data_IF_901242532183
#
_entry.id   IF_901242532183
#
_cell.length_a   1.000
_cell.length_b   1.000
_cell.length_c   1.000
_cell.angle_alpha   90.00
_cell.angle_beta   90.00
_cell.angle_gamma   90.00
#
_symmetry.space_group_name_H-M   'P 1'
#
loop_
_entity.id
_entity.type
_entity.pdbx_description
1 polymer ?
#
# COMPACT_ATOMS: atom_id res chain seq x y z
N UNK A 1 -0.59 -7.34 -17.81
CA UNK A 1 -1.23 -5.47 -18.58
C UNK A 1 -0.15 -5.41 -19.06
N UNK A 2 0.51 -4.96 -20.30
CA UNK A 2 1.82 -4.14 -20.67
C UNK A 2 2.16 -2.98 -20.07
N UNK A 3 3.23 -2.78 -19.44
CA UNK A 3 3.41 -0.89 -18.77
C UNK A 3 3.48 -0.10 -19.59
N UNK A 4 2.98 0.90 -19.71
CA UNK A 4 2.76 2.23 -19.58
C UNK A 4 3.51 2.73 -19.92
N UNK A 5 4.04 3.93 -20.60
CA UNK A 5 4.94 4.75 -20.51
C UNK A 5 4.96 5.68 -21.46
N UNK A 6 6.15 7.09 -21.14
CA UNK A 6 6.52 8.13 -22.10
C UNK A 6 6.51 7.78 -23.63
N UNK A 7 5.92 8.16 -24.43
CA UNK A 7 5.69 7.67 -25.92
C UNK A 7 5.12 7.01 -26.27
N UNK A 8 4.38 5.94 -25.40
CA UNK A 8 3.39 5.09 -25.63
C UNK A 8 2.28 5.17 -26.38
N UNK A 9 1.39 4.83 -27.12
CA UNK A 9 0.41 5.22 -27.99
C UNK A 9 -1.04 4.22 -27.67
N UNK A 10 -2.19 4.57 -27.68
CA UNK A 10 -3.37 3.63 -28.15
C UNK A 10 -4.17 3.76 -26.60
N UNK A 11 -5.28 2.40 -27.32
CA UNK A 11 -6.66 2.58 -26.56
C UNK A 11 -6.37 2.12 -24.71
N UNK A 12 -5.18 1.69 -24.64
CA UNK A 12 -4.90 1.49 -23.14
C UNK A 12 -4.05 3.10 -22.68
N UNK A 13 -3.63 4.20 -23.49
CA UNK A 13 -2.80 5.62 -22.86
C UNK A 13 -4.06 6.14 -22.63
N UNK A 14 -5.29 6.30 -23.51
CA UNK A 14 -6.56 6.51 -24.02
C UNK A 14 -7.40 6.52 -22.76
N UNK A 15 -7.58 5.18 -21.81
CA UNK A 15 -8.19 5.00 -20.81
C UNK A 15 -7.58 5.32 -19.44
N UNK A 16 -6.44 5.34 -19.46
CA UNK A 16 -5.34 6.04 -18.18
C UNK A 16 -5.59 7.55 -18.20
N UNK A 17 -5.44 8.00 -19.38
CA UNK A 17 -5.87 10.01 -19.47
C UNK A 17 -7.18 9.95 -19.18
N UNK A 18 -8.27 9.43 -19.60
CA UNK A 18 -9.41 9.80 -18.96
C UNK A 18 -9.36 9.58 -17.42
N UNK A 19 -9.49 8.46 -17.02
CA UNK A 19 -8.90 7.98 -15.64
C UNK A 19 -8.42 9.52 -14.64
N UNK A 20 -7.53 9.71 -15.45
CA UNK A 20 -6.06 11.17 -14.79
C UNK A 20 -7.32 11.81 -14.86
N UNK A 21 -8.00 12.18 -15.58
CA UNK A 21 -8.77 13.63 -16.45
C UNK A 21 -10.00 13.65 -15.34
N UNK A 22 -10.90 12.64 -15.03
CA UNK A 22 -12.31 12.05 -13.72
C UNK A 22 -11.37 12.49 -12.62
N UNK A 23 -10.33 12.48 -12.23
CA UNK A 23 -9.52 12.69 -11.04
C UNK A 23 -9.56 14.15 -10.99
N UNK A 24 -9.17 15.02 -12.01
CA UNK A 24 -8.71 16.31 -11.92
C UNK A 24 -7.34 16.59 -12.14
N UNK A 25 -6.28 14.79 -12.43
CA UNK A 25 -5.09 15.34 -12.66
C UNK A 25 -4.56 15.62 -13.73
N UNK A 26 -5.35 15.46 -14.74
CA UNK A 26 -5.03 15.72 -16.69
C UNK A 26 -5.62 17.14 -16.79
N UNK A 27 -5.72 17.76 -17.58
CA UNK A 27 -6.05 19.02 -18.53
C UNK A 27 -6.96 18.57 -19.31
N UNK A 28 -7.73 19.37 -20.04
CA UNK A 28 -8.27 18.92 -21.72
C UNK A 28 -7.29 19.39 -22.41
N UNK A 29 -6.82 18.50 -23.41
CA UNK A 29 -6.44 18.76 -24.60
C UNK A 29 -6.60 20.12 -24.77
N UNK A 30 -5.21 21.04 -25.09
CA UNK A 30 -5.41 22.02 -26.14
C UNK A 30 -5.34 21.81 -27.32
N UNK A 31 -5.84 21.95 -28.71
CA UNK A 31 -5.67 22.05 -29.67
C UNK A 31 -4.51 22.49 -30.33
N UNK A 32 -3.23 21.67 -30.40
CA UNK A 32 -2.04 21.89 -31.09
C UNK A 32 -2.13 23.13 -32.76
N UNK A 33 -2.08 24.62 -32.05
CA UNK A 33 -2.46 25.83 -32.81
C UNK A 33 -2.31 27.11 -31.92
N UNK A 34 -1.63 27.46 -31.02
CA UNK A 34 -1.24 28.91 -30.88
C UNK A 34 -0.03 29.12 -30.09
N UNK A 35 1.08 29.54 -31.04
CA UNK A 35 2.60 29.67 -30.21
C UNK A 35 2.16 31.04 -29.73
N UNK A 36 3.18 30.90 -28.07
CA UNK A 36 3.13 31.55 -27.59
C UNK A 36 5.21 31.77 -26.89
N UNK A 37 5.31 32.96 -27.02
CA UNK A 37 6.99 33.16 -26.99
C UNK A 37 7.27 32.77 -25.34
N UNK A 38 8.79 32.97 -25.59
CA UNK A 38 9.73 32.35 -24.57
C UNK A 38 9.48 33.10 -23.14
N UNK A 39 10.51 32.28 -21.85
CA UNK A 39 10.59 32.38 -20.61
C UNK A 39 10.60 32.70 -19.71
N UNK A 40 10.59 32.63 -18.75
CA UNK A 40 10.72 32.86 -17.08
C UNK A 40 10.26 32.15 -16.02
N UNK A 41 11.31 32.08 -14.84
CA UNK A 41 11.15 31.11 -14.09
C UNK A 41 10.12 30.72 -13.10
N UNK A 42 9.80 29.60 -12.51
CA UNK A 42 8.73 29.09 -11.41
C UNK A 42 8.64 29.81 -10.49
N UNK A 43 7.24 30.20 -10.37
CA UNK A 43 7.24 31.07 -8.54
C UNK A 43 5.35 30.35 -8.22
N UNK A 44 5.24 29.75 -7.45
CA UNK A 44 4.34 29.58 -6.34
C UNK A 44 2.59 29.60 -6.89
N UNK A 45 2.16 29.11 -7.44
CA UNK A 45 0.77 28.78 -7.08
C UNK A 45 0.22 29.13 -5.64
N UNK A 46 -0.74 30.60 -5.13
CA UNK A 46 -1.25 29.89 -3.58
C UNK A 46 -2.51 29.72 -3.47
N UNK A 47 -3.13 29.24 -1.87
CA UNK A 47 -3.72 28.82 -1.03
C UNK A 47 -4.86 30.18 -1.26
N UNK A 48 -5.72 29.64 -2.35
CA UNK A 48 -7.02 30.38 -2.11
C UNK A 48 -7.66 29.97 -0.78
N UNK A 49 -8.24 31.35 0.33
CA UNK A 49 -9.08 31.76 1.00
C UNK A 49 -10.46 31.87 0.93
N UNK A 50 -11.34 31.63 0.69
CA UNK A 50 -13.17 31.71 0.39
C UNK A 50 -13.27 33.24 0.72
N UNK A 51 -14.15 33.62 0.00
CA UNK A 51 -14.95 35.12 0.05
C UNK A 51 -16.58 34.92 -0.26
N UNK A 52 -17.28 35.59 0.12
CA UNK A 52 -18.80 35.36 -0.02
C UNK A 52 -19.03 36.15 -0.93
N UNK A 53 -20.55 36.26 -1.59
CA UNK A 53 -20.79 37.00 -2.67
C UNK A 53 -21.61 35.68 -3.47
N UNK A 54 -23.27 35.78 -3.04
CA UNK A 54 -24.38 35.18 -3.67
C UNK A 54 -24.82 35.97 -5.18
N UNK A 55 -25.02 35.15 -5.59
CA UNK A 55 -25.72 35.59 -6.75
C UNK A 55 -26.14 33.97 -7.76
N UNK A 56 -27.72 34.13 -8.17
CA UNK A 56 -28.44 33.30 -8.63
C UNK A 56 -28.32 31.50 -9.09
N UNK A 57 -28.52 30.50 -8.48
CA UNK A 57 -28.17 29.40 -9.12
C UNK A 57 -29.14 29.01 -10.31
N UNK A 58 -28.42 28.83 -11.50
CA UNK A 58 -28.91 28.80 -13.02
C UNK A 58 -29.27 27.44 -12.39
N UNK A 59 -30.52 26.25 -12.26
CA UNK A 59 -30.69 25.03 -12.28
C UNK A 59 -30.91 24.51 -13.60
N UNK A 60 -30.01 24.65 -14.63
CA UNK A 60 -29.70 23.90 -15.83
C UNK A 60 -29.52 22.75 -15.94
N UNK A 61 -30.03 21.21 -16.76
CA UNK A 61 -29.67 20.01 -16.55
C UNK A 61 -27.98 19.89 -16.85
N UNK A 62 -27.59 19.73 -15.95
CA UNK A 62 -26.11 19.33 -16.40
C UNK A 62 -26.14 18.12 -17.67
N UNK A 63 -25.12 18.59 -18.51
CA UNK A 63 -25.54 17.55 -20.25
C UNK A 63 -24.52 16.86 -19.93
N UNK A 64 -24.45 15.76 -19.52
CA UNK A 64 -23.06 14.77 -19.18
C UNK A 64 -22.93 14.25 -20.76
N UNK A 65 -22.94 14.94 -21.89
CA UNK A 65 -23.12 14.25 -22.83
C UNK A 65 -22.22 14.77 -24.10
N UNK A 66 -20.55 15.64 -23.25
CA UNK A 66 -19.49 15.69 -24.23
C UNK A 66 -18.51 15.50 -23.56
N UNK A 67 -18.16 13.96 -23.45
CA UNK A 67 -16.91 13.39 -23.24
C UNK A 67 -16.30 13.55 -24.72
N UNK A 68 -15.44 14.32 -24.75
CA UNK A 68 -14.30 14.75 -26.14
C UNK A 68 -13.67 13.81 -26.39
N UNK A 69 -13.85 12.78 -27.48
CA UNK A 69 -13.68 11.42 -28.13
C UNK A 69 -12.38 11.96 -29.04
N UNK A 70 -11.18 12.53 -28.12
CA UNK A 70 -9.76 12.12 -29.00
C UNK A 70 -10.13 10.71 -29.45
N UNK A 71 -9.50 10.42 -30.68
CA UNK A 71 -9.91 9.28 -31.26
C UNK A 71 -8.99 7.82 -29.84
N UNK A 72 -9.70 7.02 -29.74
CA UNK A 72 -9.00 6.14 -28.66
C UNK A 72 -7.41 5.34 -29.41
N UNK A 73 -7.35 5.90 -30.75
CA UNK A 73 -6.12 5.17 -31.35
C UNK A 73 -4.70 6.11 -31.57
N UNK A 74 -5.42 7.89 -31.09
CA UNK A 74 -4.15 8.44 -31.20
C UNK A 74 -3.68 9.05 -29.77
N UNK A 75 -4.34 8.38 -28.66
CA UNK A 75 -3.84 8.93 -27.38
C UNK A 75 -2.12 8.55 -27.17
N UNK A 76 -1.42 9.69 -26.80
CA UNK A 76 -0.17 9.72 -26.64
C UNK A 76 0.04 9.50 -24.82
N UNK A 77 1.02 8.66 -24.45
CA UNK A 77 1.29 9.40 -23.44
C UNK A 77 2.63 10.38 -22.99
N UNK A 78 2.25 11.23 -22.87
CA UNK A 78 3.12 12.89 -23.04
C UNK A 78 3.51 13.06 -22.11
N UNK A 79 4.54 13.90 -21.72
CA UNK A 79 4.94 14.35 -20.21
C UNK A 79 3.69 14.54 -19.34
N UNK A 80 2.85 15.40 -19.62
CA UNK A 80 1.53 16.18 -19.02
C UNK A 80 0.56 14.64 -18.80
N UNK A 81 0.99 13.38 -18.95
CA UNK A 81 -0.02 12.03 -18.65
C UNK A 81 1.28 11.71 -17.38
N UNK A 82 2.50 11.14 -17.98
CA UNK A 82 3.75 10.97 -17.37
C UNK A 82 3.79 11.93 -15.47
N UNK A 83 4.06 13.28 -15.72
CA UNK A 83 3.73 14.15 -14.32
C UNK A 83 2.18 13.87 -13.41
N UNK A 84 1.05 13.72 -14.37
CA UNK A 84 0.22 13.58 -13.73
C UNK A 84 -0.37 11.82 -12.89
N UNK A 85 0.19 11.02 -13.98
CA UNK A 85 0.45 9.45 -13.31
C UNK A 85 1.59 9.74 -11.70
N UNK A 86 2.80 10.30 -11.93
CA UNK A 86 3.66 10.58 -10.58
C UNK A 86 2.72 10.84 -9.57
N UNK A 87 2.09 12.44 -9.86
CA UNK A 87 1.11 13.20 -9.22
C UNK A 87 0.11 11.88 -8.15
N UNK A 88 -0.55 10.92 -9.29
CA UNK A 88 -1.39 10.21 -8.62
C UNK A 88 -0.38 9.25 -7.44
N UNK A 89 0.08 8.56 -8.50
CA UNK A 89 0.83 7.46 -7.21
C UNK A 89 1.88 8.10 -6.25
N UNK A 90 1.97 9.41 -6.00
CA UNK A 90 2.16 10.33 -5.14
C UNK A 90 1.40 10.09 -4.24
N UNK A 91 0.01 10.75 -4.35
CA UNK A 91 -1.36 11.01 -3.05
C UNK A 91 -1.51 9.99 -2.87
N UNK A 92 -1.62 8.66 -3.54
CA UNK A 92 -1.81 7.05 -3.45
C UNK A 92 -0.86 6.10 -2.45
N UNK A 93 -0.13 6.63 -2.48
CA UNK A 93 1.00 6.11 -1.85
C UNK A 93 1.49 4.62 -2.63
N UNK A 94 1.71 5.14 -3.94
CA UNK A 94 2.11 3.57 -5.08
C UNK A 94 3.64 4.21 -4.79
N UNK A 95 4.86 3.61 -5.98
CA UNK A 95 5.86 4.04 -7.04
C UNK A 95 5.87 4.81 -7.31
N UNK A 96 6.21 6.19 -7.37
CA UNK A 96 6.60 7.16 -8.09
C UNK A 96 7.33 7.22 -9.09
N UNK A 97 7.10 6.14 -10.00
CA UNK A 97 8.11 5.71 -11.16
C UNK A 97 7.33 6.42 -12.63
N UNK A 98 6.37 6.99 -12.72
CA UNK A 98 5.71 7.81 -14.27
C UNK A 98 4.99 6.94 -14.51
N UNK A 99 4.80 5.42 -14.44
CA UNK A 99 4.67 4.66 -15.33
C UNK A 99 3.66 4.00 -14.99
N UNK A 100 2.35 3.01 -15.53
CA UNK A 100 1.69 2.62 -15.77
C UNK A 100 1.77 1.27 -15.53
N UNK A 101 1.74 0.52 -14.32
CA UNK A 101 2.19 -0.85 -14.34
C UNK A 101 0.53 -1.52 -14.09
N UNK A 102 0.59 -2.78 -13.72
CA UNK A 102 -0.82 -3.55 -13.50
C UNK A 102 -1.31 -3.06 -11.97
N UNK A 103 -0.82 -2.23 -10.97
CA UNK A 103 -0.88 -1.58 -9.81
C UNK A 103 -1.26 -0.24 -9.48
N UNK A 104 -0.75 0.34 -10.48
CA UNK A 104 -0.71 1.79 -11.17
C UNK A 104 -2.28 1.75 -11.28
N UNK A 105 -2.50 0.76 -12.80
CA UNK A 105 -3.96 0.93 -13.20
C UNK A 105 -5.20 0.47 -12.30
N UNK A 106 -4.76 -0.13 -11.58
CA UNK A 106 -5.55 -0.80 -10.42
C UNK A 106 -6.44 0.21 -9.52
N UNK A 107 -5.41 0.90 -9.03
CA UNK A 107 -5.58 2.32 -8.40
C UNK A 107 -6.35 2.92 -8.70
N UNK A 108 -5.67 3.40 -10.44
CA UNK A 108 -6.76 4.44 -10.91
C UNK A 108 -7.97 4.44 -11.62
N UNK A 109 -8.35 3.13 -11.40
CA UNK A 109 -9.76 2.55 -11.44
C UNK A 109 -10.69 2.60 -9.83
N UNK A 110 -9.58 1.79 -9.46
CA UNK A 110 -10.31 1.93 -7.75
C UNK A 110 -10.67 3.22 -7.23
N UNK A 111 -10.12 4.30 -8.14
CA UNK A 111 -9.99 5.67 -7.51
C UNK A 111 -10.63 6.47 -8.61
N UNK A 112 -11.78 5.94 -9.47
CA UNK A 112 -13.13 6.20 -10.47
C UNK A 112 -14.12 6.38 -9.53
N UNK A 113 -14.48 5.90 -8.51
CA UNK A 113 -15.70 4.89 -7.61
C UNK A 113 -15.78 5.79 -6.54
N UNK A 114 -16.25 6.73 -6.29
CA UNK A 114 -16.78 7.77 -4.94
C UNK A 114 -18.21 6.45 -4.47
N UNK A 115 -18.49 6.62 -3.19
CA UNK A 115 -19.45 6.27 -2.08
C UNK A 115 -20.91 6.95 -3.20
N UNK A 116 -21.88 6.03 -3.56
CA UNK A 116 -22.83 6.40 -4.39
C UNK A 116 -23.38 6.67 -5.28
N UNK A 117 -21.68 6.06 -6.11
CA UNK A 117 -22.04 6.19 -7.93
C UNK A 117 -21.98 4.37 -8.44
N UNK A 118 -22.17 3.45 -7.05
CA UNK A 118 -22.61 2.01 -7.84
C UNK A 118 -23.43 1.54 -6.77
N UNK A 119 -23.72 0.68 -6.81
CA UNK A 119 -24.82 -0.22 -5.89
C UNK A 119 -23.24 -1.33 -5.16
N UNK A 120 -22.83 -1.03 -4.08
CA UNK A 120 -21.99 -2.71 -3.27
C UNK A 120 -22.90 -3.40 -2.49
N UNK A 121 -22.52 -4.48 -3.09
CA UNK A 121 -22.96 -5.59 -2.48
C UNK A 121 -21.49 -6.89 -2.34
N UNK A 122 -22.18 -7.79 -1.54
CA UNK A 122 -21.06 -9.02 -1.18
C UNK A 122 -21.08 -9.92 -2.68
N UNK A 123 -20.03 -9.92 -3.23
CA UNK A 123 -20.20 -10.90 -4.31
C UNK A 123 -19.16 -12.23 -3.98
N UNK A 124 -19.52 -13.44 -4.17
CA UNK A 124 -17.98 -13.95 -3.85
C UNK A 124 -17.41 -14.36 -5.23
N UNK A 125 -17.76 -14.54 -6.26
CA UNK A 125 -17.26 -14.63 -7.24
C UNK A 125 -16.28 -13.30 -7.93
N UNK A 126 -17.09 -12.49 -7.84
CA UNK A 126 -16.37 -10.93 -8.11
C UNK A 126 -16.39 -10.07 -6.89
N UNK A 127 -15.26 -9.75 -5.99
CA UNK A 127 -15.19 -9.19 -5.23
C UNK A 127 -15.21 -7.17 -5.63
N UNK A 128 -16.33 -6.95 -5.11
CA UNK A 128 -16.04 -5.28 -5.24
C UNK A 128 -15.10 -4.13 -4.73
N UNK A 129 -14.31 -3.73 -5.38
CA UNK A 129 -13.23 -3.02 -4.89
C UNK A 129 -12.99 -1.46 -5.65
N UNK A 130 -12.86 -1.04 -3.86
CA UNK A 130 -12.72 0.71 -4.75
C UNK A 130 -12.68 1.68 -3.46
N UNK A 131 -12.06 2.80 -3.71
CA UNK A 131 -12.25 3.75 -2.93
C UNK A 131 -13.73 4.22 -2.24
N UNK A 132 -15.08 3.72 -2.89
CA UNK A 132 -16.56 3.70 -2.85
C UNK A 132 -16.57 2.83 -1.37
N UNK A 133 -15.94 1.91 -1.61
CA UNK A 133 -15.64 0.44 -0.51
C UNK A 133 -14.82 1.12 0.90
N UNK A 134 -13.41 1.75 0.70
CA UNK A 134 -13.07 2.30 1.78
C UNK A 134 -13.55 3.27 3.01
N UNK A 135 -14.75 4.13 1.91
CA UNK A 135 -15.60 5.29 2.60
C UNK A 135 -16.54 4.54 3.08
N UNK A 136 -17.12 3.47 2.43
CA UNK A 136 -17.80 2.34 3.15
C UNK A 136 -18.18 1.97 4.22
N UNK A 137 -16.55 1.13 4.60
CA UNK A 137 -15.72 0.46 6.08
C UNK A 137 -15.59 1.69 6.74
N UNK A 138 -14.90 2.55 6.40
CA UNK A 138 -14.75 3.88 7.26
C UNK A 138 -15.88 4.36 8.14
N UNK A 139 -16.95 4.61 7.33
CA UNK A 139 -17.80 4.85 7.96
C UNK A 139 -18.80 4.14 8.35
N UNK A 140 -18.69 2.77 8.19
CA UNK A 140 -19.15 1.73 9.35
C UNK A 140 -18.44 1.90 10.69
N UNK A 141 -17.48 1.69 10.43
CA UNK A 141 -16.33 1.80 11.89
C UNK A 141 -16.62 3.11 12.89
N UNK A 142 -16.83 4.03 12.10
CA UNK A 142 -17.24 5.58 13.13
C UNK A 142 -18.50 5.42 13.68
N UNK A 143 -19.08 4.72 12.98
CA UNK A 143 -20.46 4.67 13.28
C UNK A 143 -20.66 3.33 14.56
N UNK A 144 -19.63 2.78 14.78
CA UNK A 144 -19.57 1.57 16.12
C UNK A 144 -20.05 -0.08 15.39
N UNK A 145 -20.11 0.14 13.79
CA UNK A 145 -20.26 -0.93 13.47
C UNK A 145 -18.59 -1.64 13.18
N UNK A 146 -18.49 -3.49 13.75
CA UNK A 146 -17.36 -3.69 12.66
C UNK A 146 -17.73 -4.72 11.02
N UNK A 147 -16.79 -3.69 10.52
CA UNK A 147 -16.34 -4.35 8.87
C UNK A 147 -15.51 -4.97 8.49
N UNK A 148 -15.04 -5.91 9.23
CA UNK A 148 -13.45 -6.28 9.26
C UNK A 148 -12.33 -4.93 8.99
N UNK A 149 -11.41 -5.58 8.29
CA UNK A 149 -10.26 -4.31 8.00
C UNK A 149 -10.40 -3.24 6.70
N UNK A 150 -10.36 -2.20 7.10
CA UNK A 150 -10.33 -1.20 5.92
C UNK A 150 -9.39 -1.03 4.38
N UNK A 151 -9.85 -2.30 3.90
CA UNK A 151 -8.85 -2.87 2.82
C UNK A 151 -9.81 -2.40 1.12
N UNK A 152 -10.64 -1.77 1.55
CA UNK A 152 -11.55 -1.52 0.09
C UNK A 152 -11.95 -2.72 -0.90
N UNK A 153 -12.07 -3.74 -0.24
CA UNK A 153 -12.48 -4.94 -0.76
C UNK A 153 -13.92 -4.97 -0.03
N UNK A 154 -15.24 -5.02 -0.70
CA UNK A 154 -16.12 -5.84 -0.71
C UNK A 154 -16.46 -7.26 0.07
N UNK A 155 -15.81 -7.38 1.39
CA UNK A 155 -15.97 -8.56 1.69
C UNK A 155 -17.45 -9.31 2.43
N UNK A 156 -17.34 -10.42 2.85
CA UNK A 156 -18.10 -11.11 4.37
C UNK A 156 -18.69 -10.07 5.02
N UNK A 157 -17.09 -9.75 5.66
CA UNK A 157 -17.40 -8.91 6.70
C UNK A 157 -18.06 -7.56 6.47
N UNK A 158 -17.21 -6.80 5.54
CA UNK A 158 -18.39 -5.65 4.72
C UNK A 158 -19.47 -5.91 5.28
N UNK A 159 -20.12 -6.93 4.35
CA UNK A 159 -21.40 -7.50 4.00
C UNK A 159 -21.88 -7.36 5.56
N UNK A 160 -21.51 -8.22 6.89
CA UNK A 160 -22.29 -8.63 7.98
C UNK A 160 -22.51 -6.97 9.10
N UNK A 161 -21.34 -6.07 8.93
CA UNK A 161 -21.15 -5.00 9.12
C UNK A 161 -22.07 -4.14 9.01
N UNK A 162 -22.86 -4.17 7.67
CA UNK A 162 -23.75 -2.97 6.62
C UNK A 162 -25.01 -4.02 6.58
N UNK A 163 -25.53 -4.90 7.07
CA UNK A 163 -26.63 -5.57 7.25
C UNK A 163 -26.78 -5.23 8.70
N UNK A 164 -25.72 -5.46 9.91
CA UNK A 164 -26.48 -4.95 11.27
C UNK A 164 -26.52 -3.35 10.87
N UNK A 165 -25.71 -2.58 10.58
CA UNK A 165 -26.12 -0.95 10.46
C UNK A 165 -27.65 -1.17 10.07
N UNK A 166 -27.76 -1.63 8.98
CA UNK A 166 -29.29 -1.69 7.87
C UNK A 166 -30.61 -1.88 9.34
N UNK A 167 -30.62 -3.16 10.14
CA UNK A 167 -30.98 -3.78 10.94
C UNK A 167 -31.45 -2.57 11.78
N UNK A 168 -30.18 -2.03 12.30
CA UNK A 168 -30.04 -1.01 13.69
C UNK A 168 -31.05 0.51 13.36
N UNK A 169 -31.24 0.50 11.90
CA UNK A 169 -31.46 1.56 11.39
C UNK A 169 -32.68 1.55 10.54
N UNK A 170 -33.48 0.55 11.17
CA UNK A 170 -34.96 0.54 10.62
C UNK A 170 -34.99 0.02 8.94
N UNK A 171 -33.59 0.08 8.21
CA UNK A 171 -33.44 -0.52 6.65
C UNK A 171 -34.13 -1.72 6.52
N UNK A 172 -34.13 -2.07 5.37
CA UNK A 172 -33.97 -3.40 4.39
C UNK A 172 -32.85 -3.99 4.77
N UNK A 173 -32.55 -4.68 5.55
CA UNK A 173 -30.88 -5.74 5.62
C UNK A 173 -30.37 -6.53 4.74
N UNK A 174 -30.70 -6.03 3.77
CA UNK A 174 -30.09 -6.82 2.60
C UNK A 174 -28.29 -6.80 2.46
N UNK A 175 -27.65 -6.40 2.99
CA UNK A 175 -26.52 -5.78 3.09
C UNK A 175 -25.92 -5.11 1.61
N UNK A 176 -26.84 -4.69 0.97
CA UNK A 176 -26.28 -3.57 -0.18
C UNK A 176 -26.58 -2.90 -0.23
N UNK A 177 -25.19 -2.05 -0.05
CA UNK A 177 -25.37 -0.26 -0.06
C UNK A 177 -25.76 0.64 -1.20
N UNK A 178 -27.56 0.44 -1.29
CA UNK A 178 -28.36 1.21 -2.11
C UNK A 178 -28.63 2.78 -1.43
N UNK A 179 -29.27 3.64 -2.57
CA UNK A 179 -29.65 4.56 -2.20
C UNK A 179 -30.22 5.30 -1.13
N UNK A 180 -31.16 4.08 0.00
CA UNK A 180 -31.93 4.07 1.27
C UNK A 180 -30.09 4.25 2.46
N UNK A 181 -29.64 3.20 2.08
CA UNK A 181 -28.61 3.26 2.81
C UNK A 181 -27.44 3.85 2.92
N UNK A 182 -27.12 4.52 2.32
CA UNK A 182 -26.61 6.07 1.30
C UNK A 182 -27.16 7.05 2.14
N UNK A 183 -28.43 7.27 1.96
CA UNK A 183 -29.31 8.16 2.86
C UNK A 183 -28.87 8.26 3.84
N UNK A 184 -29.16 7.56 4.87
CA UNK A 184 -28.73 6.89 6.30
C UNK A 184 -27.30 7.12 6.83
N UNK A 185 -26.43 6.80 5.88
CA UNK A 185 -24.88 7.02 6.37
C UNK A 185 -24.52 8.37 6.14
N UNK A 186 -25.04 9.06 5.29
CA UNK A 186 -25.25 10.53 5.18
C UNK A 186 -25.92 11.52 6.24
N UNK A 187 -26.60 11.20 7.18
CA UNK A 187 -27.54 11.87 7.45
C UNK A 187 -27.41 11.42 9.18
N UNK A 188 -26.32 10.58 9.60
CA UNK A 188 -25.98 10.26 10.82
C UNK A 188 -24.77 11.37 10.59
N UNK A 189 -24.75 11.82 12.02
CA UNK A 189 -23.46 12.71 12.61
C UNK A 189 -23.01 12.01 13.37
N UNK A 190 -21.69 12.03 13.34
CA UNK A 190 -20.10 10.93 13.96
C UNK A 190 -20.74 11.26 15.75
N UNK A 191 -21.00 9.83 15.64
CA UNK A 191 -21.42 9.29 17.09
C UNK A 191 -19.94 8.78 18.03
N UNK A 192 -19.55 8.79 17.62
CA UNK A 192 -17.77 8.75 18.37
C UNK A 192 -16.43 9.66 17.65
N UNK A 193 -16.22 10.62 18.52
CA UNK A 193 -15.22 11.46 18.13
C UNK A 193 -13.62 11.10 19.31
N UNK A 194 -13.00 9.94 19.20
CA UNK A 194 -11.97 9.78 20.21
C UNK A 194 -11.45 8.45 20.14
N UNK A 195 -10.64 8.17 19.85
CA UNK A 195 -9.92 6.73 20.04
C UNK A 195 -10.48 5.76 18.95
N UNK A 196 -9.45 5.45 17.40
CA UNK A 196 -9.93 4.30 16.99
C UNK A 196 -9.84 2.80 17.72
N UNK A 197 -10.52 2.45 17.58
CA UNK A 197 -11.28 1.08 18.34
C UNK A 197 -10.45 0.17 17.83
N UNK A 198 -9.96 -0.09 16.78
CA UNK A 198 -8.91 -1.09 16.36
C UNK A 198 -7.39 -0.76 16.97
N UNK A 199 -6.60 0.73 17.35
CA UNK A 199 -5.63 0.54 18.16
C UNK A 199 -5.93 0.14 19.20
N UNK A 200 -6.95 0.12 19.56
CA UNK A 200 -7.10 -0.67 21.32
C UNK A 200 -7.26 -2.43 21.37
N UNK A 201 -7.79 -2.52 20.27
CA UNK A 201 -7.76 -4.15 19.57
C UNK A 201 -6.44 -4.84 19.41
N UNK A 202 -6.14 -4.42 18.08
CA UNK A 202 -4.81 -4.45 17.91
C UNK A 202 -3.43 -4.59 18.70
N UNK A 203 -3.81 -3.81 19.46
CA UNK A 203 -2.76 -3.38 20.94
C UNK A 203 -2.70 -4.02 21.75
N UNK A 204 -4.28 -4.51 22.32
CA UNK A 204 -4.74 -5.52 23.38
C UNK A 204 -4.46 -7.01 22.93
N UNK A 205 -4.45 -7.16 21.54
CA UNK A 205 -4.33 -8.70 21.85
C UNK A 205 -2.26 -9.40 21.16
N UNK A 206 -1.56 -8.19 20.74
CA UNK A 206 -0.30 -8.15 21.00
C UNK A 206 0.33 -8.17 22.63
N UNK A 207 -0.04 -7.75 23.36
CA UNK A 207 0.23 -7.38 24.85
C UNK A 207 0.22 -8.53 25.78
N UNK A 208 -0.62 -9.20 25.33
CA UNK A 208 -1.57 -10.04 26.07
C UNK A 208 -0.73 -11.64 26.24
N UNK A 209 0.52 -11.77 24.34
CA UNK A 209 1.03 -12.88 24.81
C UNK A 209 2.46 -12.91 24.92
N UNK A 210 2.83 -12.33 25.95
CA UNK A 210 4.08 -11.65 26.25
C UNK A 210 5.31 -11.91 24.83
N UNK A 211 6.84 -11.75 25.67
CA UNK A 211 7.46 -11.47 24.35
C UNK A 211 8.27 -12.49 23.88
N UNK A 212 7.88 -14.35 23.89
CA UNK A 212 7.98 -15.56 23.58
C UNK A 212 7.51 -15.15 21.78
N UNK A 213 8.43 -15.72 21.03
CA UNK A 213 7.93 -15.90 19.08
C UNK A 213 7.67 -17.28 19.29
N UNK A 214 7.59 -18.25 20.86
CA UNK A 214 6.85 -19.55 20.97
C UNK A 214 5.56 -19.36 20.51
N UNK A 215 5.07 -20.12 19.12
CA UNK A 215 3.71 -20.69 18.32
C UNK A 215 3.33 -19.16 18.09
N UNK A 216 4.51 -18.34 17.56
CA UNK A 216 4.21 -17.35 16.41
C UNK A 216 4.32 -18.13 15.01
N UNK A 217 3.40 -17.10 14.10
CA UNK A 217 3.37 -17.68 12.73
C UNK A 217 3.81 -16.61 12.05
N UNK A 218 5.29 -16.60 11.11
CA UNK A 218 5.83 -15.47 10.78
C UNK A 218 5.96 -16.10 9.60
N UNK A 219 5.07 -15.11 8.31
CA UNK A 219 5.58 -15.73 6.92
C UNK A 219 6.66 -14.45 6.06
N UNK A 220 7.88 -14.92 5.86
CA UNK A 220 8.65 -14.47 4.98
C UNK A 220 8.44 -14.36 3.51
N UNK A 221 8.22 -13.10 2.91
CA UNK A 221 8.38 -13.25 1.38
C UNK A 221 9.27 -12.36 0.82
N UNK A 222 10.28 -14.10 0.08
CA UNK A 222 11.13 -12.91 -0.62
C UNK A 222 10.23 -12.42 -2.00
N UNK A 223 10.60 -11.28 -2.40
CA UNK A 223 10.22 -10.93 -3.57
C UNK A 223 10.79 -11.53 -4.86
N UNK A 224 10.25 -11.11 -6.18
CA UNK A 224 10.55 -11.71 -7.30
C UNK A 224 10.29 -13.58 -7.39
N UNK A 225 11.30 -13.87 -8.20
CA UNK A 225 11.38 -15.16 -8.32
C UNK A 225 11.23 -15.94 -9.81
N UNK A 226 11.73 -17.01 -10.05
CA UNK A 226 11.50 -18.36 -11.50
C UNK A 226 11.68 -17.22 -12.52
N UNK A 227 10.62 -16.43 -13.30
CA UNK A 227 10.70 -15.90 -14.67
C UNK A 227 11.33 -14.66 -13.75
N UNK A 228 10.53 -14.16 -13.44
CA UNK A 228 10.71 -12.77 -12.86
C UNK A 228 12.51 -12.32 -11.73
N UNK A 229 13.48 -12.39 -12.17
CA UNK A 229 14.80 -11.99 -11.62
C UNK A 229 15.28 -10.73 -11.02
N UNK A 230 13.96 -9.85 -10.94
CA UNK A 230 14.06 -8.56 -10.45
C UNK A 230 15.31 -7.76 -11.47
N UNK A 231 15.75 -7.18 -10.54
CA UNK A 231 17.12 -6.41 -11.11
C UNK A 231 18.24 -7.03 -11.11
N UNK A 232 19.13 -7.48 -12.31
CA UNK A 232 19.95 -8.38 -12.75
C UNK A 232 21.16 -7.23 -13.13
N UNK A 233 22.18 -7.14 -12.75
CA UNK A 233 23.69 -7.21 -13.12
C UNK A 233 25.29 -8.38 -13.18
N UNK A 234 25.35 -8.86 -14.40
CA UNK A 234 25.94 -9.97 -14.26
C UNK A 234 25.68 -11.15 -13.58
N UNK A 235 26.19 -12.01 -12.74
CA UNK A 235 25.43 -13.31 -13.01
C UNK A 235 24.31 -12.95 -11.49
N UNK A 236 24.21 -12.08 -10.96
CA UNK A 236 23.34 -11.84 -9.88
C UNK A 236 22.29 -11.25 -9.59
N UNK A 237 21.45 -11.58 -9.27
CA UNK A 237 20.02 -11.72 -9.36
C UNK A 237 19.25 -11.02 -8.13
N UNK A 238 18.26 -9.89 -7.70
CA UNK A 238 17.74 -9.52 -6.92
C UNK A 238 16.78 -11.10 -6.20
N UNK A 239 16.46 -11.85 -7.10
CA UNK A 239 15.58 -12.99 -6.37
C UNK A 239 16.48 -13.98 -5.52
N UNK A 240 17.77 -14.38 -6.26
CA UNK A 240 18.37 -15.23 -5.56
C UNK A 240 19.45 -14.24 -3.93
N UNK A 241 19.60 -12.82 -3.90
CA UNK A 241 19.79 -12.31 -2.90
C UNK A 241 18.77 -12.38 -1.95
N UNK A 242 18.07 -11.54 -2.48
CA UNK A 242 16.45 -11.66 -1.49
C UNK A 242 16.26 -12.92 -0.95
N UNK A 243 16.04 -13.88 -1.76
CA UNK A 243 15.89 -15.48 -1.15
C UNK A 243 16.86 -16.03 -0.11
N UNK A 244 18.03 -15.55 -0.20
CA UNK A 244 19.61 -16.00 0.67
C UNK A 244 19.02 -14.91 1.93
N UNK A 245 18.27 -14.07 2.10
CA UNK A 245 18.41 -13.13 3.27
C UNK A 245 16.55 -14.05 3.32
N UNK A 246 16.19 -14.35 3.05
CA UNK A 246 14.85 -15.21 3.99
C UNK A 246 15.12 -16.29 4.38
N UNK A 247 15.96 -16.93 3.54
CA UNK A 247 16.34 -18.16 4.67
C UNK A 247 17.45 -17.79 5.51
N UNK A 248 18.11 -16.61 5.36
CA UNK A 248 18.65 -16.70 7.21
C UNK A 248 17.75 -15.89 8.19
N UNK A 249 16.45 -15.07 7.47
CA UNK A 249 15.63 -14.61 8.64
C UNK A 249 14.84 -15.81 9.41
N UNK A 250 14.28 -16.56 8.41
CA UNK A 250 13.85 -17.89 8.82
C UNK A 250 14.47 -18.75 9.76
N UNK A 251 15.80 -19.39 9.59
CA UNK A 251 16.49 -20.21 10.20
C UNK A 251 16.67 -19.27 11.64
N UNK A 252 16.73 -18.34 11.56
CA UNK A 252 17.09 -17.12 13.05
C UNK A 252 16.14 -17.50 14.08
N UNK A 253 14.56 -16.85 12.85
CA UNK A 253 13.14 -16.73 13.74
C UNK A 253 12.80 -18.17 14.33
N UNK A 254 13.03 -19.04 13.59
CA UNK A 254 12.70 -20.59 13.77
C UNK A 254 13.81 -21.23 14.88
N UNK A 255 15.03 -20.56 14.99
CA UNK A 255 16.17 -21.05 16.50
C UNK A 255 15.45 -20.47 17.46
N UNK A 256 14.40 -19.16 17.28
CA UNK A 256 13.85 -18.21 18.37
C UNK A 256 12.74 -18.70 18.70
N UNK A 257 11.77 -19.66 18.21
CA UNK A 257 10.75 -20.60 18.46
C UNK A 257 9.44 -20.28 17.61
N UNK A 258 9.60 -19.44 16.65
CA UNK A 258 8.64 -19.02 15.68
C UNK A 258 8.36 -20.13 14.48
N UNK A 259 7.23 -20.26 14.15
CA UNK A 259 7.35 -21.52 13.06
C UNK A 259 7.37 -20.03 11.96
N UNK A 260 7.75 -20.27 11.08
CA UNK A 260 8.27 -19.78 9.84
C UNK A 260 8.07 -20.70 8.70
N UNK A 261 7.07 -19.38 7.47
CA UNK A 261 6.94 -19.60 6.54
C UNK A 261 7.47 -19.01 5.17
N UNK A 262 8.07 -19.99 3.96
CA UNK A 262 8.87 -18.97 2.99
C UNK A 262 7.22 -18.65 1.91
N UNK A 263 7.15 -17.73 1.16
CA UNK A 263 5.85 -17.76 0.42
C UNK A 263 6.09 -18.91 -1.01
N UNK A 264 7.38 -19.02 -0.98
CA UNK A 264 8.10 -19.79 -2.32
C UNK A 264 9.25 -19.86 -2.19
N UNK A 265 9.78 -20.81 -3.27
CA UNK A 265 10.98 -21.54 -2.80
C UNK A 265 11.73 -21.22 -4.05
N UNK A 266 12.83 -21.48 -4.27
CA UNK A 266 13.85 -20.70 -4.92
C UNK A 266 13.83 -20.24 -6.72
N UNK A 267 12.89 -21.11 -7.01
CA UNK A 267 12.74 -21.29 -8.42
C UNK A 267 11.26 -21.06 -9.05
N UNK A 268 10.58 -20.61 -7.74
CA UNK A 268 9.11 -20.05 -7.63
C UNK A 268 8.57 -18.73 -7.77
N UNK A 269 7.57 -18.50 -8.95
CA UNK A 269 7.42 -16.88 -8.75
C UNK A 269 5.83 -17.03 -8.67
N UNK A 270 5.53 -17.04 -7.32
CA UNK A 270 4.15 -16.46 -7.04
C UNK A 270 3.64 -15.06 -7.18
N UNK A 271 2.15 -14.84 -8.11
CA UNK A 271 1.67 -13.80 -7.70
C UNK A 271 1.62 -12.69 -6.50
N UNK A 272 1.30 -11.77 -6.45
CA UNK A 272 1.12 -10.76 -5.28
C UNK A 272 -0.41 -11.53 -4.73
N UNK A 273 -1.14 -11.34 -5.51
CA UNK A 273 -2.42 -12.43 -4.86
C UNK A 273 -2.64 -13.65 -3.95
N UNK A 274 -1.15 -14.32 -4.95
CA UNK A 274 -0.80 -16.24 -3.97
C UNK A 274 -0.25 -15.31 -2.93
N UNK A 275 0.71 -15.13 -2.84
CA UNK A 275 1.60 -14.64 -1.58
C UNK A 275 0.74 -13.80 -0.44
N UNK A 276 -0.41 -13.10 -0.79
CA UNK A 276 -1.05 -12.60 0.25
C UNK A 276 -2.49 -14.37 0.81
N UNK A 277 -2.82 -14.60 -0.29
CA UNK A 277 -3.62 -15.92 0.29
C UNK A 277 -2.54 -16.53 0.80
N UNK A 278 -1.50 -17.21 0.71
CA UNK A 278 -0.75 -18.22 1.18
C UNK A 278 -0.82 -17.35 2.90
N UNK A 279 -0.35 -16.49 3.03
CA UNK A 279 0.14 -15.95 4.48
C UNK A 279 -1.66 -15.73 5.06
N UNK A 280 -2.84 -15.50 4.47
CA UNK A 280 -3.99 -15.73 5.35
C UNK A 280 -4.18 -16.97 5.76
N UNK A 281 -4.03 -18.04 4.67
CA UNK A 281 -4.24 -19.13 4.96
C UNK A 281 -3.57 -19.98 6.25
N UNK A 282 -2.34 -19.58 6.39
CA UNK A 282 -1.11 -19.69 7.09
C UNK A 282 -1.64 -18.96 8.42
N UNK A 283 -2.61 -18.31 8.18
CA UNK A 283 -2.83 -17.52 9.69
C UNK A 283 -1.60 -16.60 10.40
N UNK A 284 -0.48 -16.02 9.43
CA UNK A 284 0.16 -15.73 9.74
C UNK A 284 0.19 -14.59 11.09
N UNK A 285 1.10 -14.60 12.29
CA UNK A 285 0.91 -13.71 13.27
C UNK A 285 1.44 -12.08 12.41
N UNK A 286 2.58 -12.14 11.82
CA UNK A 286 2.97 -11.00 11.02
C UNK A 286 3.69 -11.67 9.68
N UNK A 287 3.75 -10.59 8.74
CA UNK A 287 4.05 -10.90 7.08
C UNK A 287 4.90 -9.80 6.62
N UNK A 288 6.08 -10.61 6.20
CA UNK A 288 7.65 -9.34 6.24
C UNK A 288 8.09 -9.89 4.25
N UNK A 289 7.61 -8.93 3.74
CA UNK A 289 8.49 -9.10 2.23
C UNK A 289 9.67 -8.43 2.07
N UNK A 290 10.18 -9.25 1.51
CA UNK A 290 12.05 -8.65 1.40
C UNK A 290 11.85 -7.87 0.26
N UNK A 291 12.56 -7.05 -0.12
CA UNK A 291 13.02 -6.67 -1.96
C UNK A 291 14.82 -5.93 -1.67
N UNK A 292 14.86 -6.18 -2.61
CA UNK A 292 16.16 -4.84 -3.11
C UNK A 292 16.23 -3.66 -4.78
N UNK A 293 15.92 -2.54 -3.81
CA UNK A 293 15.26 -1.87 -4.97
C UNK A 293 16.53 -1.84 -6.77
N UNK A 294 15.37 -0.88 -7.22
CA UNK A 294 16.13 -0.56 -8.11
C UNK A 294 15.90 0.46 -8.85
N UNK A 295 17.13 1.94 -9.13
CA UNK A 295 16.28 3.13 -9.72
C UNK A 295 17.29 3.73 -10.73
N UNK A 296 16.86 4.32 -11.78
CA UNK A 296 17.84 5.36 -12.82
C UNK A 296 18.53 5.90 -12.11
N UNK A 297 18.49 7.21 -11.23
CA UNK A 297 19.20 7.94 -10.43
C UNK A 297 19.98 7.68 -9.57
N UNK A 298 21.41 7.48 -10.37
CA UNK A 298 22.67 7.24 -9.25
C UNK A 298 22.67 7.57 -7.90
N UNK A 299 21.66 8.35 -7.55
CA UNK A 299 21.76 8.70 -6.17
C UNK A 299 20.61 8.01 -5.05
N UNK A 300 20.09 7.35 -5.68
CA UNK A 300 19.01 6.22 -5.37
C UNK A 300 20.02 5.00 -4.43
N UNK A 301 19.98 5.02 -3.01
CA UNK A 301 20.43 4.14 -2.24
C UNK A 301 19.86 4.05 -0.43
N UNK A 302 19.88 3.55 -0.02
CA UNK A 302 19.70 3.32 1.43
C UNK A 302 18.63 2.35 1.76
N UNK A 303 18.04 2.20 2.91
CA UNK A 303 16.86 1.26 3.64
C UNK A 303 15.65 2.09 3.34
N UNK A 304 14.61 1.50 3.15
CA UNK A 304 13.27 1.62 3.23
C UNK A 304 12.51 0.93 3.46
N UNK A 305 11.04 1.22 3.98
CA UNK A 305 10.48 0.15 4.75
C UNK A 305 8.97 0.81 4.49
N UNK A 306 8.19 -0.35 4.05
CA UNK A 306 6.20 0.34 3.53
C UNK A 306 5.32 -0.29 4.72
N UNK A 307 4.42 0.08 5.05
CA UNK A 307 3.62 -0.53 5.82
C UNK A 307 1.93 0.19 4.73
N UNK A 308 0.86 -0.48 5.59
CA UNK A 308 -0.17 -0.12 4.79
C UNK A 308 -0.45 1.27 5.58
N UNK A 309 -1.18 1.90 4.27
CA UNK A 309 -1.74 3.35 4.99
C UNK A 309 -1.91 4.19 3.83
N UNK A 310 -3.40 4.92 3.64
CA UNK A 310 -3.65 5.53 2.99
C UNK A 310 -3.75 7.15 2.81
N UNK A 311 -3.56 7.96 1.79
CA UNK A 311 -3.46 9.96 2.16
C UNK A 311 -4.29 10.15 2.98
N UNK A 312 -5.33 9.46 2.92
CA UNK A 312 -6.54 9.73 3.91
C UNK A 312 -6.35 9.39 4.83
N UNK A 313 -5.56 8.82 5.97
CA UNK A 313 -5.12 8.71 7.40
C UNK A 313 -5.85 7.15 8.19
N UNK A 314 -6.04 5.97 7.01
CA UNK A 314 -5.99 4.75 7.16
C UNK A 314 -4.59 4.08 7.52
N UNK A 315 -4.24 3.64 8.42
CA UNK A 315 -2.43 3.48 8.26
C UNK A 315 -2.68 1.77 9.32
N UNK A 316 -1.90 0.93 9.04
CA UNK A 316 -1.57 -0.25 9.94
C UNK A 316 -0.63 0.43 10.96
N UNK A 317 -0.83 0.49 12.17
CA UNK A 317 -0.54 1.26 13.25
C UNK A 317 1.19 0.18 13.27
N UNK A 318 0.69 -1.19 13.96
CA UNK A 318 1.23 -2.07 13.91
C UNK A 318 2.08 -2.78 13.10
N UNK A 319 1.89 -2.44 11.18
CA UNK A 319 2.94 -2.62 10.43
C UNK A 319 3.79 -1.18 10.82
N UNK A 320 3.30 0.13 10.78
CA UNK A 320 4.16 1.30 11.30
C UNK A 320 5.18 1.13 12.14
N UNK A 321 5.09 0.35 13.29
CA UNK A 321 6.07 -0.07 14.09
C UNK A 321 6.95 -0.73 13.92
N UNK A 322 6.47 -2.12 13.41
CA UNK A 322 7.53 -2.87 12.95
C UNK A 322 8.41 -2.42 11.88
N UNK A 323 7.83 -1.67 10.89
CA UNK A 323 8.69 -1.03 9.46
C UNK A 323 9.71 -0.06 10.45
N UNK A 324 9.34 0.76 11.68
CA UNK A 324 10.31 1.55 11.97
C UNK A 324 10.96 0.74 12.81
N UNK A 325 11.01 -0.33 13.48
CA UNK A 325 11.73 -0.93 13.88
C UNK A 325 12.67 -1.93 13.38
N UNK A 326 12.48 -2.38 12.54
CA UNK A 326 13.07 -3.44 11.70
C UNK A 326 13.76 -2.31 10.24
N UNK A 327 13.62 -1.15 10.13
CA UNK A 327 14.55 -0.57 9.81
C UNK A 327 15.71 0.61 10.01
N UNK A 328 15.05 0.70 11.60
CA UNK A 328 15.82 1.22 12.72
C UNK A 328 17.80 0.20 13.14
N UNK A 329 16.70 -0.68 13.07
CA UNK A 329 17.66 -2.20 13.59
C UNK A 329 18.88 -2.59 12.34
N UNK A 330 18.52 -2.47 10.93
CA UNK A 330 19.37 -2.43 10.32
C UNK A 330 19.98 -1.66 10.02
N UNK A 331 19.92 -0.09 9.66
CA UNK A 331 20.40 0.87 9.70
C UNK A 331 21.73 1.07 11.18
N UNK A 332 21.46 0.53 12.14
CA UNK A 332 22.37 0.32 13.28
C UNK A 332 23.59 -0.82 13.34
N UNK A 333 23.06 -1.46 11.85
CA UNK A 333 24.09 -2.73 11.84
C UNK A 333 25.01 -2.49 10.50
N UNK A 334 24.44 -1.87 9.42
CA UNK A 334 25.12 -1.86 8.49
C UNK A 334 25.89 -0.12 7.92
N UNK A 335 25.07 0.34 8.45
CA UNK A 335 25.50 1.77 8.38
C UNK A 335 24.47 2.36 6.60
N UNK A 336 23.85 1.69 6.23
CA UNK A 336 23.49 2.46 4.86
C UNK A 336 22.08 3.50 5.73
N UNK A 337 22.02 4.38 4.14
CA UNK A 337 21.60 5.49 4.26
C UNK A 337 20.21 5.53 5.02
N UNK A 338 19.11 5.99 5.54
CA UNK A 338 17.88 6.01 5.82
C UNK A 338 17.23 6.61 4.98
N UNK A 339 16.18 6.20 4.35
CA UNK A 339 15.29 6.79 3.52
C UNK A 339 13.52 6.62 4.51
N UNK A 340 13.75 6.24 5.41
CA UNK A 340 12.43 6.33 6.65
C UNK A 340 11.55 5.83 6.15
N UNK A 341 9.69 5.31 6.70
CA UNK A 341 9.44 4.16 6.73
C UNK A 341 7.72 4.93 6.03
N UNK A 342 7.50 4.49 4.88
CA UNK A 342 6.32 5.13 4.03
C UNK A 342 5.29 4.22 4.01
N UNK A 343 4.21 5.18 4.25
CA UNK A 343 2.67 4.00 4.01
C UNK A 343 2.55 4.32 2.28
N UNK A 344 1.98 2.78 2.03
CA UNK A 344 1.71 2.58 0.96
C UNK A 344 0.51 1.38 0.77
N UNK A 345 0.04 1.60 -0.32
CA UNK A 345 -1.66 0.30 -0.76
C UNK A 345 -1.28 -0.08 -0.99
N UNK A 346 -0.27 -0.82 -1.57
CA UNK A 346 -0.02 -2.25 -2.19
C UNK A 346 -0.64 -3.35 -1.67
N UNK A 347 -1.26 -4.11 -2.85
CA UNK A 347 -2.09 -5.15 -2.72
C UNK A 347 -1.54 -6.55 -1.42
N UNK A 348 -0.29 -6.03 -1.60
CA UNK A 348 0.69 -6.96 -0.49
C UNK A 348 0.47 -6.70 0.76
N UNK A 349 0.54 -5.08 0.70
CA UNK A 349 0.40 -4.71 2.21
C UNK A 349 -0.99 -4.35 3.02
N UNK A 350 -1.75 -4.62 1.71
CA UNK A 350 -3.70 -3.95 1.66
C UNK A 350 -4.15 -5.64 2.42
N UNK A 351 -4.00 -6.77 1.14
CA UNK A 351 -4.72 -7.74 1.19
C UNK A 351 -4.50 -8.89 2.82
N UNK A 352 -3.55 -8.37 3.15
CA UNK A 352 -2.87 -9.05 4.30
C UNK A 352 -4.03 -9.08 5.48
N UNK A 353 -4.49 -10.58 6.34
CA UNK A 353 -5.55 -9.91 7.46
C UNK A 353 -4.50 -10.02 8.94
N UNK A 354 -3.21 -9.87 8.84
CA UNK A 354 -1.83 -9.62 9.71
C UNK A 354 -1.29 -8.47 9.66
N UNK A 355 -0.41 -7.44 10.38
CA UNK A 355 0.58 -6.73 10.24
C UNK A 355 1.74 -7.10 8.90
N UNK A 356 1.07 -6.29 7.59
CA UNK A 356 2.38 -6.61 6.58
C UNK A 356 3.28 -5.28 6.56
N UNK A 357 4.85 -5.62 6.17
CA UNK A 357 5.64 -4.63 5.87
C UNK A 357 6.36 -5.37 4.93
N UNK A 358 6.58 -4.61 3.86
CA UNK A 358 7.55 -4.34 3.27
C UNK A 358 9.06 -3.73 3.49
N UNK A 359 10.18 -4.83 3.18
CA UNK A 359 11.50 -3.87 3.29
C UNK A 359 12.04 -4.22 2.47
N UNK A 360 13.03 -2.94 1.66
CA UNK A 360 13.85 -2.34 0.47
C UNK A 360 15.13 -2.33 1.64
N UNK A 361 16.03 -3.35 1.30
CA UNK A 361 16.98 -3.38 2.00
C UNK A 361 18.79 -2.89 1.25
N UNK A 362 18.21 -1.99 0.17
CA UNK A 362 19.43 -1.26 -0.84
C UNK A 362 18.62 -1.21 -1.98
N UNK A 363 19.68 -0.17 -2.73
CA UNK A 363 19.29 -0.43 -4.20
C UNK A 363 20.75 -1.16 -4.75
N UNK A 364 19.72 -2.21 -5.70
CA UNK A 364 21.69 -3.17 -6.06
C UNK A 364 21.90 -2.17 -7.37
N UNK A 365 20.84 -1.16 -8.35
CA UNK A 365 21.66 -0.24 -9.17
C UNK A 365 22.70 0.94 -8.45
N UNK A 366 22.66 1.05 -7.37
CA UNK A 366 23.90 1.53 -6.72
C UNK A 366 25.02 0.72 -6.80
N UNK A 367 26.03 1.39 -6.71
CA UNK A 367 27.39 0.74 -6.68
C UNK A 367 27.95 0.14 -5.25
N UNK A 368 27.49 1.19 -4.25
CA UNK A 368 27.97 0.91 -2.87
C UNK A 368 26.84 0.14 -2.40
N UNK A 369 25.54 0.17 -2.13
CA UNK A 369 24.54 -0.73 -1.83
C UNK A 369 24.88 -1.99 -2.23
N UNK A 370 25.65 -2.43 -3.53
CA UNK A 370 25.08 -3.33 -4.34
C UNK A 370 26.66 -4.45 -3.42
N UNK A 371 27.71 -3.79 -3.59
CA UNK A 371 28.88 -3.93 -2.69
C UNK A 371 28.31 -4.80 -1.30
N UNK A 372 27.54 -4.15 -0.37
CA UNK A 372 27.02 -4.03 0.85
C UNK A 372 25.92 -5.42 0.22
N UNK A 373 25.11 -5.34 -0.35
CA UNK A 373 24.43 -6.55 -0.16
C UNK A 373 25.16 -8.10 -0.89
N UNK A 374 25.90 -7.44 -1.25
CA UNK A 374 26.57 -8.79 -2.15
C UNK A 374 27.47 -9.59 -1.10
N UNK A 375 27.82 -8.92 -0.14
CA UNK A 375 28.71 -9.16 0.97
C UNK A 375 27.84 -9.92 2.09
N UNK A 376 27.91 -11.64 1.94
CA UNK A 376 27.46 -12.20 3.06
C UNK A 376 27.07 -11.85 4.72
N UNK A 377 28.21 -11.38 5.08
CA UNK A 377 28.31 -10.93 6.17
C UNK A 377 27.81 -9.76 6.76
N UNK A 378 26.94 -8.52 5.72
CA UNK A 378 25.86 -7.93 5.80
C UNK A 378 24.61 -8.16 5.45
N UNK A 379 24.24 -9.42 4.36
CA UNK A 379 23.22 -10.05 4.29
C UNK A 379 22.47 -10.89 6.02
N UNK A 380 23.75 -11.62 6.71
CA UNK A 380 23.48 -11.86 7.69
C UNK A 380 23.20 -10.80 9.37
N UNK A 381 24.03 -9.87 8.71
CA UNK A 381 23.40 -8.85 9.80
C UNK A 381 22.53 -7.82 9.97
N UNK A 382 21.97 -7.94 8.44
CA UNK A 382 20.51 -7.60 8.30
C UNK A 382 19.03 -8.95 8.77
N UNK A 383 19.44 -9.90 8.33
CA UNK A 383 18.50 -10.53 9.01
C UNK A 383 18.77 -10.79 10.85
N UNK A 384 19.80 -10.41 11.22
CA UNK A 384 19.62 -10.54 12.59
C UNK A 384 18.73 -9.16 12.77
N UNK A 385 19.35 -8.29 12.37
CA UNK A 385 18.37 -7.00 12.57
C UNK A 385 16.82 -6.85 12.41
N UNK A 386 16.03 -7.99 11.28
CA UNK A 386 15.13 -8.08 11.44
C UNK A 386 14.10 -9.36 12.62
N UNK A 387 15.51 -10.04 13.54
CA UNK A 387 15.29 -10.96 14.23
C UNK A 387 14.76 -10.01 15.49
N UNK A 388 15.54 -9.16 15.75
CA UNK A 388 15.87 -8.07 16.60
C UNK A 388 14.21 -7.39 16.76
N UNK A 389 14.02 -6.85 15.58
CA UNK A 389 12.91 -6.27 15.76
C UNK A 389 11.57 -6.93 15.82
N UNK A 390 11.33 -7.99 15.27
CA UNK A 390 10.37 -8.65 15.86
C UNK A 390 10.08 -9.21 16.83
N UNK A 391 11.51 -9.65 17.54
CA UNK A 391 11.33 -9.95 19.12
C UNK A 391 10.99 -7.92 19.77
N UNK A 392 11.55 -7.05 19.49
CA UNK A 392 11.29 -5.93 20.47
C UNK A 392 9.47 -5.46 19.35
N UNK A 393 8.84 -5.78 18.67
CA UNK A 393 7.47 -5.89 18.49
C UNK A 393 6.74 -6.78 19.04
N UNK A 394 6.95 -7.63 19.75
CA UNK A 394 6.13 -8.28 21.12
C UNK A 394 6.58 -8.11 22.66
N UNK A 395 7.60 -6.93 22.84
CA UNK A 395 8.23 -6.57 23.87
C UNK A 395 6.78 -5.55 24.43
N UNK A 396 6.65 -5.60 25.83
CA UNK A 396 6.04 -4.74 26.55
C UNK A 396 6.85 -3.35 26.04
N UNK A 397 6.03 -1.80 26.22
CA UNK A 397 6.87 -0.70 25.57
C UNK A 397 7.85 -0.38 26.92
N UNK A 398 7.46 -1.24 28.01
CA UNK A 398 8.34 -0.60 29.00
C UNK A 398 10.35 -1.72 29.51
N UNK A 399 10.02 -2.47 27.94
CA UNK A 399 11.07 -3.42 28.17
C UNK A 399 12.05 -3.10 26.66
N UNK A 400 11.27 -2.25 26.04
CA UNK A 400 11.85 -2.20 24.63
C UNK A 400 13.32 -1.94 24.85
N UNK A 401 14.29 -2.54 24.34
CA UNK A 401 15.94 -1.89 24.34
C UNK A 401 16.41 -1.03 23.32
N UNK A 402 17.87 -0.07 23.82
CA UNK A 402 18.22 0.50 22.56
C UNK A 402 18.40 -0.20 21.15
N UNK A 403 17.87 0.56 20.40
CA UNK A 403 18.65 -0.15 19.04
C UNK A 403 19.56 -0.60 18.80
N UNK A 404 20.30 -1.89 18.16
CA UNK A 404 21.49 -2.34 18.02
C UNK A 404 21.75 -3.45 19.22
N UNK A 405 20.50 -3.06 20.05
CA UNK A 405 21.30 -4.15 21.48
C UNK A 405 20.33 -5.48 21.00
N UNK A 406 21.27 -6.60 21.51
CA UNK A 406 20.77 -7.88 21.47
C UNK A 406 20.60 -8.51 22.88
N UNK A 407 19.22 -8.80 23.29
CA UNK A 407 19.12 -9.06 24.85
C UNK A 407 18.83 -10.70 24.55
N UNK A 408 19.53 -11.68 25.32
CA UNK A 408 19.51 -12.87 25.33
C UNK A 408 18.68 -13.31 26.57
N UNK A 409 17.79 -14.34 26.15
CA UNK A 409 16.53 -14.76 27.24
C UNK A 409 17.44 -15.19 28.29
N UNK A 410 17.37 -14.58 29.57
CA UNK A 410 18.11 -15.51 30.40
C UNK A 410 17.39 -17.04 30.81
N UNK A 411 18.79 -17.67 30.64
CA UNK A 411 17.82 -19.54 30.98
C UNK A 411 17.57 -19.30 32.20
N UNK A 412 16.06 -20.11 31.71
CA UNK A 412 14.92 -20.69 32.28
C UNK A 412 15.81 -22.02 33.43
#
# INVERSE_FOLDING_TARGET
MQILRLGDRGPAVADVRAALRSLGLLGGDKPAGSAGPSGGPLDTIPLRTPAAGGGPLDTGPINRTALDTAPLETAEFDPATELAVRHFQQIRGLSVDGRVGEETYRALNEARWSLGDRLLRYDPERPIRGDDVINLQDRLHELGYDAGPVDGVFGPETEVGLRTFQRDYGLTSDGTCGPATLRALRQLGRKVTGGRPQLLRQSASFVDSGPHLIGRRIVVDPGHGGEDAGYTEGETTEADLVFDLASRIEGRLAAAGATVYLTRGRDQDPTPAQRTAFANDARADLFISLHMDAHSSQHARGVASYYYGTGSGASSTVGEQFANLARREVLARTGMLDLGSHPKTWDLLRMTRMPAVRMDCGYLSHGVDRLLLLDARVRSAIASAVLAAVQRLYLPADADPPTGTFVLPEKI
#
